data_IF_604479607801
#
_entry.id   IF_604479607801
#
_cell.length_a   1.000
_cell.length_b   1.000
_cell.length_c   1.000
_cell.angle_alpha   90.00
_cell.angle_beta   90.00
_cell.angle_gamma   90.00
#
_symmetry.space_group_name_H-M   'P 1'
#
loop_
_entity.id
_entity.type
_entity.pdbx_description
1 polymer ?
#
# COMPACT_ATOMS: atom_id res chain seq x y z
N UNK A 1 -28.02 -3.20 -7.21
CA UNK A 1 -26.48 -3.01 -6.48
C UNK A 1 -26.18 -4.47 -6.64
N UNK A 2 -24.98 -4.26 -6.75
CA UNK A 2 -24.12 -5.18 -7.42
C UNK A 2 -24.08 -6.24 -5.50
N UNK A 3 -24.48 -8.10 -6.09
CA UNK A 3 -24.49 -8.88 -5.31
C UNK A 3 -23.08 -9.83 -4.43
N UNK A 4 -22.15 -8.59 -4.49
CA UNK A 4 -20.70 -8.80 -4.18
C UNK A 4 -20.99 -8.85 -2.50
N UNK A 5 -20.47 -9.79 -1.80
CA UNK A 5 -20.77 -9.21 -0.28
C UNK A 5 -19.93 -8.60 0.36
N UNK A 6 -20.25 -7.38 0.99
CA UNK A 6 -19.61 -6.36 1.51
C UNK A 6 -18.19 -7.15 2.36
N UNK A 7 -17.70 -6.04 2.05
CA UNK A 7 -15.99 -7.13 3.15
C UNK A 7 -15.21 -5.58 3.40
N UNK A 8 -14.77 -5.74 4.61
CA UNK A 8 -14.09 -4.35 5.42
C UNK A 8 -12.96 -5.01 5.93
N UNK A 9 -11.96 -4.09 6.02
CA UNK A 9 -11.04 -4.53 7.47
C UNK A 9 -10.24 -3.03 7.76
N UNK A 10 -9.81 -3.50 8.89
CA UNK A 10 -9.27 -2.76 9.95
C UNK A 10 -7.98 -3.15 9.89
N UNK A 11 -6.98 -2.70 9.94
CA UNK A 11 -5.57 -2.64 9.62
C UNK A 11 -4.62 -1.90 10.20
N UNK A 12 -4.35 -2.43 11.57
CA UNK A 12 -3.58 -1.76 12.82
C UNK A 12 -2.36 -2.00 12.55
N UNK A 13 -1.41 -1.13 12.79
CA UNK A 13 -0.05 -1.10 12.70
C UNK A 13 0.69 -1.25 14.50
N UNK A 14 0.89 -2.25 14.99
CA UNK A 14 1.72 -2.53 16.58
C UNK A 14 2.49 -1.54 16.91
N UNK A 15 2.38 -0.69 16.69
CA UNK A 15 3.49 0.23 17.36
C UNK A 15 3.29 1.28 18.54
N UNK A 16 2.31 0.70 19.50
CA UNK A 16 1.86 0.90 20.51
C UNK A 16 -0.45 1.02 20.79
N UNK A 17 -0.54 1.52 21.87
CA UNK A 17 -2.10 1.56 22.06
C UNK A 17 -2.84 1.91 20.78
N UNK A 18 -4.05 1.58 20.58
CA UNK A 18 -5.02 1.22 19.80
C UNK A 18 -5.60 3.26 20.44
N UNK A 19 -5.31 4.10 19.55
CA UNK A 19 -5.50 5.63 19.51
C UNK A 19 -7.04 5.77 19.30
N UNK A 20 -8.13 6.55 19.70
CA UNK A 20 -9.50 6.80 19.84
C UNK A 20 -9.55 7.06 18.00
N UNK A 21 -9.01 7.34 17.45
CA UNK A 21 -8.89 7.44 15.87
C UNK A 21 -9.03 6.42 14.95
N UNK A 22 -8.19 5.67 15.59
CA UNK A 22 -8.05 3.77 15.28
C UNK A 22 -9.20 3.48 15.29
N UNK A 23 -9.71 3.52 16.80
CA UNK A 23 -11.08 2.91 17.18
C UNK A 23 -11.81 3.07 16.11
N UNK A 24 -12.56 4.54 16.08
CA UNK A 24 -13.53 5.23 15.51
C UNK A 24 -13.45 4.43 14.03
N UNK A 25 -12.19 4.16 13.34
CA UNK A 25 -11.85 3.79 12.49
C UNK A 25 -12.68 1.82 11.78
N UNK A 26 -12.01 1.47 13.36
CA UNK A 26 -12.56 0.09 13.11
C UNK A 26 -14.27 -0.14 13.24
N UNK A 27 -14.75 0.49 13.84
CA UNK A 27 -16.05 0.88 14.07
C UNK A 27 -16.71 1.01 13.29
N UNK A 28 -16.88 2.20 12.66
CA UNK A 28 -16.99 2.29 11.19
C UNK A 28 -16.85 1.05 10.29
N UNK A 29 -15.98 0.12 9.97
CA UNK A 29 -15.70 -0.72 9.48
C UNK A 29 -17.01 -2.06 9.67
N UNK A 30 -16.74 -1.86 11.17
CA UNK A 30 -17.84 -3.01 11.95
C UNK A 30 -19.18 -2.82 11.65
N UNK A 31 -19.60 -1.41 11.55
CA UNK A 31 -20.79 -1.29 11.42
C UNK A 31 -21.27 -1.20 10.22
N UNK A 32 -20.44 -0.71 9.10
CA UNK A 32 -20.69 -0.86 7.67
C UNK A 32 -21.04 -2.11 7.08
N UNK A 33 -19.78 -3.58 7.54
CA UNK A 33 -20.18 -5.04 7.45
C UNK A 33 -21.44 -5.38 8.01
N UNK A 34 -21.00 -5.37 9.45
CA UNK A 34 -22.22 -5.80 10.20
C UNK A 34 -23.56 -5.40 9.91
N UNK A 35 -23.88 -3.97 9.42
CA UNK A 35 -25.14 -3.55 9.49
C UNK A 35 -25.57 -4.25 7.42
N UNK A 36 -24.48 -4.78 6.96
CA UNK A 36 -25.14 -5.16 5.45
C UNK A 36 -24.94 -6.53 5.68
N UNK A 37 -24.85 -7.11 6.43
CA UNK A 37 -24.66 -8.65 6.26
C UNK A 37 -23.42 -9.14 6.05
N UNK A 38 -22.03 -8.38 5.80
CA UNK A 38 -21.02 -8.26 5.58
C UNK A 38 -20.07 -8.83 6.16
N UNK A 39 -18.35 -9.24 6.03
CA UNK A 39 -17.63 -9.15 7.03
C UNK A 39 -16.72 -8.28 7.17
N UNK A 40 -15.84 -8.62 8.63
CA UNK A 40 -15.06 -7.56 8.93
C UNK A 40 -13.98 -7.84 9.26
N UNK A 41 -12.98 -7.90 8.80
CA UNK A 41 -11.63 -8.64 9.29
C UNK A 41 -10.58 -7.99 9.43
N UNK A 42 -9.95 -8.45 10.16
CA UNK A 42 -8.22 -8.06 10.91
C UNK A 42 -7.38 -7.94 10.66
N UNK A 43 -6.22 -7.53 10.27
CA UNK A 43 -5.17 -7.52 9.42
C UNK A 43 -4.03 -6.77 10.50
N UNK A 44 -3.03 -7.32 10.96
CA UNK A 44 -1.84 -6.65 11.94
C UNK A 44 -0.70 -6.02 10.59
N UNK A 45 -0.52 -4.82 10.74
CA UNK A 45 0.79 -4.42 10.21
C UNK A 45 1.55 -4.53 10.82
N UNK A 46 2.27 -5.61 10.73
CA UNK A 46 3.61 -6.43 11.16
C UNK A 46 5.28 -6.01 10.84
N UNK A 47 5.02 -5.22 9.48
CA UNK A 47 6.11 -5.33 8.50
C UNK A 47 7.39 -4.43 9.11
N UNK A 48 7.29 -4.09 10.08
CA UNK A 48 8.46 -3.24 10.96
C UNK A 48 8.23 -3.90 12.17
N UNK A 49 9.72 -4.99 11.95
CA UNK A 49 9.79 -5.67 13.13
C UNK A 49 10.38 -5.25 14.54
N UNK A 50 11.10 -3.87 14.61
CA UNK A 50 11.42 -3.56 15.94
C UNK A 50 10.15 -3.41 16.75
N UNK A 51 9.17 -2.83 15.82
CA UNK A 51 8.37 -2.24 16.54
C UNK A 51 7.02 -2.98 16.62
N UNK A 52 7.13 -4.25 15.88
CA UNK A 52 6.04 -4.98 16.38
C UNK A 52 5.92 -6.30 16.85
N UNK A 53 5.97 -5.72 18.18
CA UNK A 53 6.13 -6.95 19.35
C UNK A 53 4.86 -7.40 19.59
N UNK A 54 4.76 -9.11 20.19
CA UNK A 54 3.85 -9.63 20.54
C UNK A 54 2.93 -9.22 21.92
N UNK A 55 3.47 -8.17 22.79
CA UNK A 55 3.09 -7.29 23.16
C UNK A 55 2.06 -6.61 22.37
N UNK A 56 3.00 -5.58 21.46
CA UNK A 56 1.81 -4.42 20.81
C UNK A 56 0.93 -4.99 20.09
N UNK A 57 1.20 -6.36 19.76
CA UNK A 57 -0.02 -7.35 18.84
C UNK A 57 -1.55 -7.43 19.74
N UNK A 58 -0.22 -8.11 21.27
CA UNK A 58 -1.85 -8.42 22.50
C UNK A 58 -2.49 -7.72 22.73
N UNK A 59 -1.86 -6.07 22.49
CA UNK A 59 -2.92 -4.81 22.52
C UNK A 59 -4.07 -4.15 21.95
N UNK A 60 -3.75 -5.29 20.97
CA UNK A 60 -4.58 -4.52 19.71
C UNK A 60 -5.69 -5.23 19.63
N UNK A 61 -5.75 -6.94 20.19
CA UNK A 61 -6.47 -7.99 20.52
C UNK A 61 -7.79 -7.67 21.38
N UNK A 62 -6.74 -7.57 22.81
CA UNK A 62 -7.55 -6.76 23.70
C UNK A 62 -8.29 -5.41 23.76
N UNK A 63 -7.83 -4.16 22.80
CA UNK A 63 -8.81 -3.57 22.46
C UNK A 63 -9.91 -3.64 21.75
N UNK A 64 -9.32 -4.71 20.81
CA UNK A 64 -10.66 -5.16 20.09
C UNK A 64 -11.88 -5.62 20.66
N UNK A 65 -11.77 -6.60 21.72
CA UNK A 65 -12.93 -7.79 22.77
C UNK A 65 -13.06 -6.60 23.56
N UNK A 66 -12.39 -5.37 23.91
CA UNK A 66 -13.03 -4.46 25.26
C UNK A 66 -13.75 -3.84 24.66
N UNK A 67 -13.57 -3.36 22.95
CA UNK A 67 -15.24 -2.69 23.15
C UNK A 67 -16.18 -3.27 21.70
N UNK A 68 -15.52 -4.67 21.96
CA UNK A 68 -16.99 -5.78 21.80
C UNK A 68 -17.26 -5.42 19.77
N UNK A 69 -15.93 -5.40 19.00
CA UNK A 69 -15.48 -5.42 17.76
C UNK A 69 -15.33 -6.75 17.16
N UNK A 70 -16.11 -7.62 17.31
CA UNK A 70 -15.65 -9.39 17.17
C UNK A 70 -15.33 -8.84 15.47
N UNK A 71 -14.51 -9.53 15.12
CA UNK A 71 -14.23 -9.87 13.35
C UNK A 71 -13.98 -11.56 13.22
N UNK A 72 -14.11 -11.58 11.73
CA UNK A 72 -14.65 -12.70 10.88
C UNK A 72 -12.70 -13.66 10.77
N UNK A 73 -12.80 -14.79 10.81
CA UNK A 73 -11.88 -15.29 10.52
C UNK A 73 -10.95 -15.10 11.58
N UNK A 74 -9.41 -15.50 10.68
CA UNK A 74 -8.12 -15.47 11.75
C UNK A 74 -7.60 -13.60 12.05
N UNK A 75 -7.14 -13.47 12.47
CA UNK A 75 -6.32 -11.85 12.04
C UNK A 75 -5.08 -12.24 11.19
N UNK A 76 -4.47 -11.34 10.18
CA UNK A 76 -3.80 -12.08 9.51
C UNK A 76 -2.42 -10.82 9.31
N UNK A 77 -1.47 -11.44 9.69
CA UNK A 77 -0.09 -11.05 9.67
C UNK A 77 -0.02 -10.08 8.28
N UNK A 78 0.61 -9.18 7.88
CA UNK A 78 1.11 -8.79 6.40
C UNK A 78 2.49 -8.90 6.13
N UNK A 79 3.42 -9.44 7.27
CA UNK A 79 4.82 -9.66 7.40
C UNK A 79 4.66 -11.06 6.97
N UNK A 80 3.59 -12.13 7.00
CA UNK A 80 4.15 -13.32 6.43
C UNK A 80 3.65 -13.42 5.17
N UNK A 81 2.57 -12.69 4.93
CA UNK A 81 1.93 -12.30 3.43
C UNK A 81 3.48 -11.31 2.43
N UNK A 82 4.89 -11.17 2.82
CA UNK A 82 5.69 -10.72 1.41
C UNK A 82 5.64 -11.52 0.89
N UNK A 83 5.75 -12.79 0.89
CA UNK A 83 5.99 -13.71 -0.26
C UNK A 83 4.80 -13.51 -1.68
N UNK A 84 4.11 -13.05 -1.23
CA UNK A 84 2.38 -12.74 -1.94
C UNK A 84 2.44 -11.78 -2.61
N UNK A 85 3.72 -10.33 -2.17
CA UNK A 85 3.61 -9.35 -2.26
C UNK A 85 4.60 -9.58 -3.09
N UNK A 86 5.82 -10.06 -3.64
CA UNK A 86 6.50 -9.97 -4.06
C UNK A 86 6.20 -10.84 -5.73
N UNK A 87 5.28 -11.58 -5.28
CA UNK A 87 4.40 -12.81 -6.95
C UNK A 87 3.63 -11.85 -7.60
N UNK A 88 3.11 -10.79 -6.61
CA UNK A 88 2.14 -9.93 -7.74
C UNK A 88 3.11 -8.73 -7.89
N UNK A 89 4.13 -8.40 -7.49
CA UNK A 89 4.95 -7.15 -7.95
C UNK A 89 5.74 -8.07 -9.40
N UNK A 90 6.14 -9.00 -9.37
CA UNK A 90 6.08 -9.68 -10.70
C UNK A 90 5.26 -9.95 -11.59
N UNK A 91 4.14 -10.46 -10.93
CA UNK A 91 3.13 -10.30 -12.34
C UNK A 91 2.61 -9.12 -12.81
N UNK A 92 2.92 -7.56 -11.79
CA UNK A 92 2.65 -6.74 -12.46
C UNK A 92 3.87 -6.09 -13.64
N UNK A 93 5.13 -6.25 -13.12
CA UNK A 93 6.17 -6.38 -13.99
C UNK A 93 5.93 -7.08 -15.64
N UNK A 94 5.50 -8.45 -14.84
CA UNK A 94 5.42 -9.39 -16.44
C UNK A 94 4.07 -8.67 -17.52
N UNK A 95 3.13 -7.85 -16.66
CA UNK A 95 1.70 -7.30 -17.48
C UNK A 95 2.34 -5.65 -17.86
N UNK A 96 3.33 -5.31 -18.06
CA UNK A 96 3.85 -4.08 -18.13
C UNK A 96 3.01 -2.64 -17.23
N UNK A 97 2.86 -3.13 -16.22
CA UNK A 97 1.67 -2.53 -15.40
C UNK A 97 3.04 -1.84 -14.12
N UNK A 98 4.11 -2.17 -14.13
CA UNK A 98 5.28 -2.24 -13.47
C UNK A 98 6.36 -1.58 -14.19
N UNK A 99 7.49 -1.64 -13.42
CA UNK A 99 9.11 -1.50 -14.67
C UNK A 99 10.26 -1.38 -13.44
N UNK A 100 11.62 -1.99 -13.97
CA UNK A 100 12.59 -2.40 -13.22
C UNK A 100 13.30 -0.56 -13.16
N UNK A 101 13.35 -0.01 -12.14
CA UNK A 101 14.56 0.67 -11.71
C UNK A 101 15.86 0.93 -11.37
N UNK A 102 16.59 1.14 -12.17
CA UNK A 102 18.33 0.78 -11.51
C UNK A 102 18.68 2.46 -11.32
N UNK A 103 18.19 3.25 -11.17
CA UNK A 103 18.73 5.11 -10.71
C UNK A 103 19.11 4.51 -9.48
N UNK A 104 20.08 4.90 -9.16
CA UNK A 104 20.90 5.62 -7.76
C UNK A 104 19.96 5.82 -7.00
N UNK A 105 20.16 6.04 -5.83
CA UNK A 105 19.72 6.92 -4.61
C UNK A 105 20.43 8.69 -4.48
N UNK A 106 21.35 8.40 -5.13
CA UNK A 106 22.28 9.57 -4.85
C UNK A 106 22.15 10.56 -6.68
N UNK A 107 21.56 9.65 -7.40
CA UNK A 107 21.10 10.13 -8.88
C UNK A 107 19.47 10.94 -8.34
N UNK A 108 18.93 10.08 -8.00
CA UNK A 108 17.40 10.67 -7.21
C UNK A 108 17.13 11.76 -6.86
N UNK A 109 18.64 12.14 -5.43
CA UNK A 109 18.72 13.15 -4.87
C UNK A 109 19.19 14.25 -5.57
N UNK A 110 20.33 14.18 -6.57
CA UNK A 110 20.71 15.05 -7.55
C UNK A 110 19.81 15.94 -7.86
N UNK A 111 18.84 14.85 -8.74
CA UNK A 111 17.59 15.43 -9.49
C UNK A 111 16.84 15.95 -8.55
N UNK A 112 15.98 15.98 -7.22
CA UNK A 112 15.54 16.35 -6.43
C UNK A 112 16.41 17.92 -6.25
N UNK A 113 17.69 17.93 -6.09
CA UNK A 113 18.27 19.23 -5.42
C UNK A 113 18.04 20.17 -6.91
N UNK A 114 18.53 19.84 -8.04
CA UNK A 114 18.27 20.68 -9.42
C UNK A 114 16.99 20.93 -9.00
N UNK A 115 15.71 19.60 -9.19
CA UNK A 115 14.40 20.61 -9.52
C UNK A 115 14.00 21.64 -8.33
N UNK A 116 14.69 21.34 -6.72
CA UNK A 116 13.99 22.43 -5.29
C UNK A 116 15.09 23.80 -6.33
N UNK A 117 16.32 23.61 -6.64
CA UNK A 117 17.25 24.93 -7.13
C UNK A 117 16.60 25.65 -8.09
N UNK A 118 15.93 25.03 -8.91
CA UNK A 118 15.31 25.51 -10.17
C UNK A 118 13.48 25.97 -10.12
N UNK A 119 12.80 25.59 -8.55
CA UNK A 119 11.37 25.88 -8.39
C UNK A 119 10.95 25.38 -9.19
N UNK A 120 11.04 24.26 -9.61
CA UNK A 120 10.36 23.00 -10.39
C UNK A 120 9.67 21.96 -9.86
N UNK A 121 9.03 20.79 -10.21
CA UNK A 121 8.35 19.78 -9.48
C UNK A 121 9.62 18.29 -9.24
N UNK A 122 9.46 17.67 -7.63
CA UNK A 122 10.70 17.29 -7.18
C UNK A 122 9.92 15.45 -7.82
N UNK A 123 9.25 15.60 -8.33
CA UNK A 123 8.48 14.29 -9.16
C UNK A 123 9.42 13.67 -9.95
N UNK A 124 10.35 12.30 -9.46
CA UNK A 124 11.18 12.17 -10.20
C UNK A 124 11.02 11.19 -11.38
N UNK A 125 10.95 11.44 -12.39
CA UNK A 125 10.55 10.84 -13.53
C UNK A 125 11.75 9.31 -14.03
N UNK A 126 11.75 8.18 -13.74
CA UNK A 126 12.67 7.35 -13.97
C UNK A 126 13.37 7.15 -15.16
N UNK A 127 14.23 7.12 -15.70
CA UNK A 127 14.54 7.40 -16.93
C UNK A 127 14.46 5.31 -17.43
N UNK A 128 14.33 4.34 -17.10
CA UNK A 128 14.00 3.34 -16.72
C UNK A 128 12.64 2.81 -17.22
N UNK A 129 11.59 3.88 -17.56
CA UNK A 129 10.26 3.50 -17.43
C UNK A 129 9.59 2.76 -18.73
N UNK A 130 10.66 3.28 -19.68
CA UNK A 130 10.49 2.92 -21.21
C UNK A 130 11.63 2.49 -22.09
N UNK A 131 12.66 1.87 -20.89
CA UNK A 131 13.76 1.78 -21.16
C UNK A 131 13.50 0.29 -22.14
N UNK A 132 14.50 -0.21 -23.15
CA UNK A 132 14.66 -1.58 -23.68
C UNK A 132 15.23 -2.45 -22.42
N UNK A 133 14.54 -3.40 -22.39
CA UNK A 133 15.20 -4.26 -21.23
C UNK A 133 16.54 -5.22 -21.56
N UNK A 134 16.81 -4.96 -23.02
CA UNK A 134 18.28 -5.55 -23.85
C UNK A 134 19.38 -4.63 -23.22
N UNK A 135 19.00 -2.95 -22.91
CA UNK A 135 19.91 -2.20 -22.19
C UNK A 135 19.96 -2.25 -20.26
N UNK A 136 19.13 -3.39 -19.94
CA UNK A 136 19.39 -2.94 -18.54
C UNK A 136 20.17 -3.62 -17.94
N UNK A 137 20.84 -3.12 -16.84
CA UNK A 137 22.48 -3.21 -16.61
C UNK A 137 22.61 -4.36 -15.55
N UNK A 138 23.18 -5.37 -15.47
CA UNK A 138 23.59 -6.29 -14.08
C UNK A 138 23.48 -5.61 -12.68
N UNK A 139 22.74 -4.57 -11.88
CA UNK A 139 22.93 -3.96 -11.01
C UNK A 139 21.54 -3.88 -10.28
N UNK A 140 21.57 -3.82 -9.31
CA UNK A 140 20.48 -3.46 -8.03
C UNK A 140 19.42 -2.62 -8.76
N UNK A 141 18.41 -3.27 -8.62
CA UNK A 141 16.93 -2.67 -9.09
C UNK A 141 15.68 -2.52 -8.06
N UNK A 142 14.86 -1.75 -8.23
CA UNK A 142 13.75 -1.30 -7.72
C UNK A 142 12.53 -1.29 -8.11
N UNK A 143 11.43 -1.89 -8.21
CA UNK A 143 10.40 -2.30 -8.80
C UNK A 143 9.49 -0.82 -8.56
N UNK A 144 9.16 -0.30 -9.85
CA UNK A 144 8.11 0.88 -9.64
C UNK A 144 6.87 0.59 -10.52
N UNK A 145 5.72 0.97 -9.77
CA UNK A 145 4.35 1.45 -10.61
C UNK A 145 4.34 2.29 -11.94
N UNK A 146 3.86 1.95 -12.91
CA UNK A 146 3.97 2.49 -13.82
C UNK A 146 2.75 3.40 -13.77
N UNK A 147 2.48 4.75 -13.56
CA UNK A 147 1.27 5.24 -12.96
C UNK A 147 0.98 6.11 -14.39
N UNK A 148 0.02 6.37 -14.52
CA UNK A 148 -0.33 6.95 -15.92
C UNK A 148 -0.01 8.83 -15.67
N UNK A 149 0.75 9.57 -16.68
CA UNK A 149 1.40 10.40 -16.47
C UNK A 149 0.68 11.76 -17.32
N UNK A 150 -0.60 11.45 -17.95
CA UNK A 150 -1.77 12.33 -18.37
C UNK A 150 -2.80 11.93 -18.32
N UNK A 151 -3.51 13.18 -18.47
CA UNK A 151 -5.01 12.96 -17.74
C UNK A 151 -4.88 13.30 -16.71
N UNK A 152 -6.57 12.82 -16.34
CA UNK A 152 -6.88 13.03 -14.60
C UNK A 152 -7.08 11.27 -14.70
N UNK A 153 -7.19 11.05 -12.53
CA UNK A 153 -7.11 10.27 -12.09
C UNK A 153 -8.46 10.32 -11.37
N UNK A 154 -9.89 9.78 -11.44
CA UNK A 154 -11.09 10.06 -10.23
C UNK A 154 -11.47 9.13 -9.56
N UNK A 155 -11.44 9.23 -8.41
CA UNK A 155 -12.02 8.21 -7.29
C UNK A 155 -13.16 8.49 -6.56
N UNK A 156 -14.40 8.19 -7.13
CA UNK A 156 -15.41 8.22 -5.72
C UNK A 156 -15.85 8.18 -4.91
N UNK A 157 -15.39 9.16 -3.77
CA UNK A 157 -15.16 8.94 -2.33
C UNK A 157 -16.07 8.85 -1.70
N UNK A 158 -17.02 7.79 -1.20
CA UNK A 158 -18.29 7.26 -0.79
C UNK A 158 -18.47 8.56 0.31
N UNK A 159 -18.06 9.94 0.92
CA UNK A 159 -17.63 10.42 1.83
C UNK A 159 -17.43 11.54 1.51
N UNK A 160 -16.53 12.21 0.67
CA UNK A 160 -15.80 13.22 0.31
C UNK A 160 -16.60 13.82 -1.40
N UNK A 161 -17.01 12.36 -2.31
CA UNK A 161 -16.96 12.73 -3.20
C UNK A 161 -16.31 12.45 -4.50
N UNK A 162 -16.73 12.86 -5.64
CA UNK A 162 -15.56 13.04 -6.59
C UNK A 162 -14.05 13.49 -5.94
N UNK A 163 -12.90 12.90 -5.78
CA UNK A 163 -11.61 12.96 -5.66
C UNK A 163 -10.71 13.31 -7.02
N UNK A 164 -10.36 14.37 -7.98
CA UNK A 164 -9.65 14.25 -9.15
C UNK A 164 -8.15 14.26 -8.77
N UNK A 165 -7.43 13.75 -9.29
CA UNK A 165 -6.47 13.74 -8.94
C UNK A 165 -5.81 14.15 -10.71
N UNK A 166 -4.65 14.66 -11.02
CA UNK A 166 -3.98 15.01 -12.30
C UNK A 166 -2.86 14.01 -12.28
N UNK A 167 -2.52 13.57 -13.35
CA UNK A 167 -2.00 12.29 -13.27
C UNK A 167 -0.12 12.36 -13.63
N UNK A 168 0.07 13.58 -13.68
CA UNK A 168 1.11 14.53 -13.61
C UNK A 168 1.64 14.87 -12.43
N UNK A 169 0.75 14.25 -11.43
CA UNK A 169 1.27 14.51 -9.96
C UNK A 169 1.55 13.27 -9.36
N UNK A 170 0.96 12.30 -9.87
CA UNK A 170 1.49 10.77 -9.95
C UNK A 170 2.99 10.61 -9.58
N UNK A 171 3.54 9.59 -8.75
CA UNK A 171 4.42 9.33 -8.83
C UNK A 171 4.59 7.75 -9.28
N UNK A 172 5.63 7.44 -9.87
CA UNK A 172 6.12 6.07 -9.92
C UNK A 172 6.57 5.18 -8.67
N UNK A 173 5.46 4.75 -7.88
CA UNK A 173 6.03 4.78 -6.22
C UNK A 173 7.10 3.17 -6.79
N UNK A 174 7.35 3.02 -5.95
CA UNK A 174 7.97 1.76 -5.96
C UNK A 174 7.76 1.01 -4.79
N UNK A 175 7.12 -0.28 -5.67
CA UNK A 175 6.53 -1.47 -5.55
C UNK A 175 7.43 -2.50 -4.48
N UNK A 176 8.50 -2.98 -4.77
CA UNK A 176 9.47 -3.65 -4.09
C UNK A 176 10.99 -2.99 -4.52
N UNK A 177 11.92 -3.35 -2.91
CA UNK A 177 13.44 -2.71 -2.81
C UNK A 177 13.90 -3.23 -3.34
N UNK A 178 14.98 -3.23 -3.79
CA UNK A 178 16.23 -3.56 -4.72
C UNK A 178 16.76 -5.24 -3.26
N UNK A 179 16.58 -5.50 -2.09
CA UNK A 179 15.98 -5.82 -1.84
C UNK A 179 15.50 -7.52 -1.56
N UNK A 180 14.76 -7.06 -2.34
CA UNK A 180 13.12 -8.13 -2.81
C UNK A 180 11.92 -7.74 -1.76
N UNK A 181 12.33 -6.88 -0.42
CA UNK A 181 11.38 -6.62 0.34
C UNK A 181 10.06 -5.75 -0.36
N UNK A 182 8.85 -6.07 0.10
CA UNK A 182 7.68 -5.14 -0.76
C UNK A 182 7.75 -3.91 0.25
N UNK A 183 7.44 -2.71 -0.65
CA UNK A 183 6.87 -1.11 0.54
C UNK A 183 5.94 -1.57 0.92
N UNK A 184 5.59 -0.56 1.98
CA UNK A 184 4.67 -0.34 2.46
C UNK A 184 3.16 0.04 1.53
N UNK A 185 3.31 1.32 0.60
CA UNK A 185 2.52 0.88 -0.52
C UNK A 185 1.68 -0.24 -1.28
N UNK A 186 2.66 -1.03 -1.54
CA UNK A 186 2.34 -2.47 -2.28
C UNK A 186 1.85 -3.36 -1.51
N UNK A 187 2.34 -3.66 0.24
CA UNK A 187 1.74 -4.59 0.74
C UNK A 187 0.05 -3.98 1.07
N UNK A 188 0.08 -2.82 1.82
CA UNK A 188 -1.57 -2.09 2.07
C UNK A 188 -2.26 -1.93 1.08
N UNK A 189 -2.21 -2.05 -0.17
CA UNK A 189 -3.17 -2.07 -1.45
C UNK A 189 -3.87 -2.86 -1.51
N UNK A 190 -2.54 -4.29 -2.01
CA UNK A 190 -3.16 -5.63 -2.76
C UNK A 190 -3.65 -6.21 -1.66
N UNK A 191 -3.40 -5.99 -0.71
CA UNK A 191 -4.35 -6.85 0.79
C UNK A 191 -5.69 -6.43 0.43
N UNK A 192 -6.41 -5.67 -0.22
CA UNK A 192 -7.69 -5.06 -0.84
C UNK A 192 -8.33 -6.39 -2.10
N UNK A 193 -7.31 -6.79 -2.93
CA UNK A 193 -8.18 -7.72 -3.96
C UNK A 193 -8.42 -8.85 -3.67
N UNK A 194 -7.61 -9.78 -2.21
CA UNK A 194 -7.47 -10.88 -1.93
C UNK A 194 -7.92 -11.72 -1.14
N UNK A 195 -9.01 -10.90 -0.18
CA UNK A 195 -9.79 -10.68 0.64
C UNK A 195 -11.18 -10.24 0.23
N UNK A 196 -11.54 -10.08 -0.89
CA UNK A 196 -12.83 -10.03 -1.74
C UNK A 196 -12.84 -11.47 -2.48
#
# INVERSE_FOLDING_TARGET
MSNTPVVTRFAPSPTGYLHIGGARTALFNWLYARGRGGKFLLRIEDTDRERSTAEATAKIYDAMEWLGLDYDGEAISQYERAPRHVEVAEAMLAAGTAYKCFSTQDEIEAFREAARAEGKSTLFQSPWRDADASTHPDAPYVVRVKAPRDGATVIEDRVQGDVTFRNDQLDDMVCLRSDGSPTYMLASSWTITTWA
#
